data_IF_588251994091
#
_entry.id   IF_588251994091
#
_cell.length_a   1.000
_cell.length_b   1.000
_cell.length_c   1.000
_cell.angle_alpha   90.00
_cell.angle_beta   90.00
_cell.angle_gamma   90.00
#
_symmetry.space_group_name_H-M   'P 1'
#
loop_
_entity.id
_entity.type
_entity.pdbx_description
1 polymer ?
#
# COMPACT_ATOMS: atom_id res chain seq x y z
N UNK A 1 -6.51 -14.32 -5.87
CA UNK A 1 -6.06 -14.58 -7.53
C UNK A 1 -4.55 -14.99 -7.21
N UNK A 2 -3.44 -15.20 -6.36
CA UNK A 2 -2.38 -15.28 -6.76
C UNK A 2 -2.39 -16.57 -7.53
N UNK A 3 -2.93 -17.86 -7.74
CA UNK A 3 -2.99 -18.85 -8.47
C UNK A 3 -2.89 -18.78 -9.91
N UNK A 4 -3.27 -18.29 -10.48
CA UNK A 4 -3.81 -18.15 -12.06
C UNK A 4 -3.03 -16.71 -12.85
N UNK A 5 -2.10 -16.36 -12.19
CA UNK A 5 -0.84 -15.19 -12.55
C UNK A 5 0.30 -15.88 -13.10
N UNK A 6 0.03 -15.86 -14.65
CA UNK A 6 1.36 -16.01 -15.35
C UNK A 6 3.00 -15.12 -15.38
N UNK A 7 3.95 -15.29 -15.15
CA UNK A 7 4.98 -14.26 -15.01
C UNK A 7 4.69 -12.67 -16.06
N UNK A 8 4.36 -13.35 -17.28
CA UNK A 8 4.04 -12.52 -18.23
C UNK A 8 2.42 -11.60 -17.81
N UNK A 9 2.04 -12.23 -16.86
CA UNK A 9 0.54 -11.22 -16.95
C UNK A 9 1.12 -10.24 -15.70
N UNK A 10 2.13 -10.41 -15.08
CA UNK A 10 2.49 -9.82 -13.88
C UNK A 10 3.63 -8.68 -14.51
N UNK A 11 4.64 -9.36 -15.26
CA UNK A 11 5.35 -8.29 -16.02
C UNK A 11 4.63 -7.16 -16.54
N UNK A 12 3.25 -7.39 -17.42
CA UNK A 12 2.78 -6.30 -17.63
C UNK A 12 2.17 -5.58 -16.80
N UNK A 13 1.37 -6.20 -15.31
CA UNK A 13 1.12 -4.81 -14.40
C UNK A 13 2.26 -4.76 -13.43
N UNK A 14 3.14 -4.89 -13.79
CA UNK A 14 4.77 -4.21 -13.11
C UNK A 14 4.28 -3.05 -12.62
N UNK A 15 4.10 -1.77 -13.26
CA UNK A 15 4.39 -0.24 -13.30
C UNK A 15 3.13 -0.17 -12.98
N UNK A 16 1.66 -0.94 -12.83
CA UNK A 16 0.64 -1.12 -12.02
C UNK A 16 1.43 -1.30 -11.08
N UNK A 17 1.05 -2.53 -10.42
CA UNK A 17 1.51 -3.24 -9.16
C UNK A 17 2.69 -2.20 -8.26
N UNK A 18 3.87 -2.62 -8.40
CA UNK A 18 4.74 -1.89 -8.15
C UNK A 18 5.12 -0.50 -8.13
N UNK A 19 4.97 0.02 -8.95
CA UNK A 19 4.64 1.53 -9.16
C UNK A 19 3.84 2.54 -9.11
N UNK A 20 2.12 2.13 -9.01
CA UNK A 20 1.16 2.69 -9.27
C UNK A 20 0.47 2.54 -7.78
N UNK A 21 0.25 1.10 -7.44
CA UNK A 21 0.30 0.95 -6.16
C UNK A 21 1.01 0.80 -5.02
N UNK A 22 2.18 0.82 -4.75
CA UNK A 22 2.67 1.32 -3.78
C UNK A 22 2.63 2.50 -3.73
N UNK A 23 3.19 3.55 -4.61
CA UNK A 23 2.48 4.92 -3.81
C UNK A 23 1.03 5.30 -3.62
N UNK A 24 -0.16 4.83 -3.93
CA UNK A 24 -1.35 4.57 -3.70
C UNK A 24 -1.50 4.13 -2.18
N UNK A 25 -0.85 2.85 -2.00
CA UNK A 25 -0.99 2.02 -0.73
C UNK A 25 0.04 3.12 0.29
N UNK A 26 1.37 3.36 0.04
CA UNK A 26 1.91 4.12 0.94
C UNK A 26 1.26 5.48 1.28
N UNK A 27 0.73 6.15 0.43
CA UNK A 27 -0.15 7.69 0.61
C UNK A 27 -1.41 7.13 1.71
N UNK A 28 -1.85 6.16 0.75
CA UNK A 28 -3.32 5.99 1.85
C UNK A 28 -2.98 5.19 3.49
N UNK A 29 -1.98 4.77 3.75
CA UNK A 29 -1.56 4.71 4.93
C UNK A 29 -0.94 5.71 5.70
N UNK A 30 0.04 6.44 4.89
CA UNK A 30 0.59 7.55 5.82
C UNK A 30 -0.59 8.35 6.25
N UNK A 31 -1.53 9.13 5.45
CA UNK A 31 -2.72 9.89 5.62
C UNK A 31 -3.76 9.30 6.80
N UNK A 32 -3.77 7.66 7.07
CA UNK A 32 -5.04 7.25 7.98
C UNK A 32 -3.82 7.13 9.17
N UNK A 33 -2.76 6.33 9.02
CA UNK A 33 -1.69 6.77 10.56
C UNK A 33 -1.44 8.06 10.90
N UNK A 34 -1.44 9.06 9.93
CA UNK A 34 -1.48 10.20 10.40
C UNK A 34 -2.90 10.76 11.37
N UNK A 35 -3.84 10.55 10.75
CA UNK A 35 -5.32 10.61 11.09
C UNK A 35 -5.04 9.99 12.75
N UNK A 36 -4.95 8.89 12.82
CA UNK A 36 -4.94 8.16 14.16
C UNK A 36 -3.60 8.68 15.41
N UNK A 37 -2.80 9.30 14.47
CA UNK A 37 -1.72 10.50 15.91
C UNK A 37 -2.92 11.78 15.99
N UNK A 38 -3.14 11.76 15.57
CA UNK A 38 -4.07 13.10 15.21
C UNK A 38 -5.33 12.79 16.59
N UNK A 39 -5.36 11.32 16.65
CA UNK A 39 -7.03 10.66 17.48
C UNK A 39 -5.86 10.72 18.98
N UNK A 40 -4.56 11.06 19.18
CA UNK A 40 -4.00 10.39 20.48
C UNK A 40 -3.37 8.89 20.57
N UNK A 41 -3.59 7.86 19.28
CA UNK A 41 -3.24 6.72 19.30
C UNK A 41 -1.93 6.81 19.47
N UNK A 42 -0.86 5.59 19.88
CA UNK A 42 0.21 5.97 19.70
C UNK A 42 1.16 5.47 18.75
N UNK A 43 2.41 5.23 18.53
CA UNK A 43 2.86 5.68 16.44
C UNK A 43 2.54 4.03 16.44
N UNK A 44 2.99 3.04 16.91
CA UNK A 44 2.52 1.49 16.78
C UNK A 44 1.94 1.26 16.52
N UNK A 45 0.54 2.16 16.79
CA UNK A 45 -1.29 1.72 16.77
C UNK A 45 -1.62 2.45 15.82
N UNK A 46 -0.85 3.32 15.05
CA UNK A 46 -1.42 4.52 13.91
C UNK A 46 -0.55 3.77 12.87
N UNK A 47 0.88 3.00 12.76
CA UNK A 47 1.15 2.52 11.79
C UNK A 47 0.44 1.19 11.55
N UNK A 48 0.08 -0.24 12.45
CA UNK A 48 -0.71 -1.05 12.35
C UNK A 48 -2.60 -0.64 11.56
N UNK A 49 -2.86 0.04 12.57
CA UNK A 49 -4.00 0.91 11.77
C UNK A 49 -4.13 1.20 10.30
N UNK A 50 -3.35 2.39 10.42
CA UNK A 50 -2.66 3.13 8.48
C UNK A 50 -2.85 1.77 7.73
N UNK A 51 -1.74 0.92 8.14
CA UNK A 51 -1.47 0.08 7.01
C UNK A 51 -2.53 -1.36 6.65
N UNK A 52 -3.09 -1.60 7.81
CA UNK A 52 -4.94 -2.45 7.58
C UNK A 52 -5.38 -2.02 6.99
N UNK A 53 -5.87 -0.44 7.27
CA UNK A 53 -7.19 0.18 6.75
C UNK A 53 -6.55 0.44 5.26
N UNK A 54 -5.68 0.68 4.47
CA UNK A 54 -5.27 0.70 3.53
C UNK A 54 -5.29 -0.32 2.47
N UNK A 55 -5.51 -1.46 2.72
CA UNK A 55 -5.59 -2.93 2.03
C UNK A 55 -7.03 -2.52 1.42
N UNK A 56 -7.05 -3.19 0.52
CA UNK A 56 -8.33 -3.27 -0.44
C UNK A 56 -9.50 -4.16 -0.70
N UNK A 57 -10.43 -4.26 -1.06
CA UNK A 57 -11.11 -5.48 -0.75
C UNK A 57 -11.23 -6.16 -2.30
N UNK A 58 -10.17 -6.81 -2.85
CA UNK A 58 -10.46 -7.63 -4.29
C UNK A 58 -10.87 -7.98 -4.50
N UNK A 59 -11.85 -8.88 -3.77
CA UNK A 59 -12.69 -9.53 -5.06
C UNK A 59 -14.01 -8.94 -4.89
N UNK A 60 -14.53 -7.46 -4.32
CA UNK A 60 -15.04 -6.77 -4.27
C UNK A 60 -15.28 -6.07 -5.60
N UNK A 61 -13.75 -5.07 -5.80
CA UNK A 61 -13.68 -4.31 -6.59
C UNK A 61 -13.90 -5.03 -8.14
N UNK A 62 -13.56 -6.60 -7.64
CA UNK A 62 -13.30 -7.07 -9.56
C UNK A 62 -14.58 -7.34 -10.10
N UNK A 63 -15.82 -7.86 -9.27
CA UNK A 63 -17.00 -8.04 -8.97
C UNK A 63 -17.54 -6.67 -10.24
N UNK A 64 -17.29 -5.65 -9.00
CA UNK A 64 -17.98 -4.06 -9.28
C UNK A 64 -17.34 -3.98 -10.71
N UNK A 65 -16.15 -4.17 -11.18
CA UNK A 65 -15.42 -3.94 -12.71
C UNK A 65 -16.46 -5.09 -13.60
N UNK A 66 -16.89 -6.46 -13.55
CA UNK A 66 -17.35 -6.72 -13.94
C UNK A 66 -18.65 -6.87 -14.52
N UNK A 67 -20.03 -6.11 -13.39
CA UNK A 67 -20.83 -5.78 -13.25
C UNK A 67 -21.04 -4.62 -14.49
N UNK A 68 -19.90 -3.71 -14.65
CA UNK A 68 -19.79 -2.15 -15.26
C UNK A 68 -19.66 -2.63 -16.49
N UNK A 69 -19.26 -4.06 -16.90
CA UNK A 69 -18.48 -4.47 -17.96
C UNK A 69 -17.07 -3.86 -18.53
N UNK A 70 -16.36 -2.96 -17.50
CA UNK A 70 -15.29 -2.27 -17.33
C UNK A 70 -14.13 -3.03 -17.62
N UNK A 71 -13.93 -4.77 -17.61
CA UNK A 71 -12.70 -5.10 -17.23
C UNK A 71 -11.45 -4.74 -18.41
N UNK A 72 -11.77 -4.83 -19.49
CA UNK A 72 -11.11 -4.32 -20.39
C UNK A 72 -10.40 -2.65 -20.37
N UNK A 73 -11.07 -2.25 -19.79
CA UNK A 73 -10.27 -0.66 -19.50
C UNK A 73 -9.05 -0.66 -18.78
N UNK A 74 -8.42 0.70 -19.35
CA UNK A 74 -7.05 0.75 -18.77
C UNK A 74 -6.89 1.09 -17.08
N UNK A 75 -8.20 1.82 -16.80
CA UNK A 75 -8.75 1.59 -15.50
C UNK A 75 -8.47 0.41 -14.39
N UNK A 76 -9.59 -0.61 -15.62
CA UNK A 76 -9.43 -2.09 -14.24
C UNK A 76 -7.87 -3.01 -14.77
N UNK A 77 -7.07 -2.02 -15.76
CA UNK A 77 -5.58 -2.62 -15.45
C UNK A 77 -4.81 -2.47 -14.72
N UNK A 78 -5.28 -1.03 -14.51
CA UNK A 78 -4.44 -0.23 -12.55
C UNK A 78 -4.77 -0.66 -11.41
N UNK A 79 -5.97 -0.96 -11.45
CA UNK A 79 -7.03 -1.48 -10.24
C UNK A 79 -6.49 -3.08 -9.55
N UNK A 80 -6.04 -3.90 -11.02
CA UNK A 80 -5.60 -4.97 -11.07
C UNK A 80 -4.12 -5.37 -10.58
N UNK A 81 -3.72 -4.35 -10.87
CA UNK A 81 -2.03 -3.84 -10.72
C UNK A 81 -1.79 -3.42 -8.67
N UNK A 82 -2.98 -2.52 -9.31
CA UNK A 82 -2.93 -2.30 -7.07
C UNK A 82 -2.88 -3.62 -6.32
N UNK A 83 -4.19 -4.04 -6.58
CA UNK A 83 -4.82 -5.13 -6.21
C UNK A 83 -4.12 -6.29 -6.07
N UNK A 84 -2.99 -6.39 -7.05
CA UNK A 84 -1.95 -7.17 -6.92
C UNK A 84 -0.85 -7.35 -6.41
N UNK A 85 -0.38 -6.09 -5.69
CA UNK A 85 0.19 -5.66 -4.87
C UNK A 85 -0.30 -5.58 -3.48
N UNK A 86 -1.26 -5.12 -3.10
CA UNK A 86 -2.11 -5.43 -1.86
C UNK A 86 -1.85 -7.08 -1.24
N UNK A 87 -2.30 -7.72 -2.47
CA UNK A 87 -2.43 -9.46 -2.22
C UNK A 87 -0.99 -9.83 -1.85
N UNK A 88 0.36 -9.25 -2.40
CA UNK A 88 1.56 -9.59 -2.10
C UNK A 88 1.90 -8.78 -0.76
N UNK A 89 1.59 -8.21 -0.58
CA UNK A 89 2.36 -7.14 0.42
C UNK A 89 1.35 -7.31 1.79
N UNK A 90 0.03 -7.85 1.90
CA UNK A 90 -0.37 -8.62 3.14
C UNK A 90 0.75 -9.21 3.96
N UNK A 91 1.46 -10.45 3.59
CA UNK A 91 2.06 -11.22 4.10
C UNK A 91 2.92 -10.78 4.66
N UNK A 92 4.11 -9.66 4.08
CA UNK A 92 5.05 -8.53 4.89
C UNK A 92 4.33 -7.59 6.16
N UNK A 93 3.20 -7.46 6.33
CA UNK A 93 2.52 -6.83 6.98
C UNK A 93 2.46 -7.18 7.98
N UNK A 94 1.78 -8.27 8.08
CA UNK A 94 1.34 -9.34 9.02
C UNK A 94 2.11 -9.81 9.80
N UNK A 95 3.40 -9.78 9.10
CA UNK A 95 5.08 -10.08 9.70
C UNK A 95 5.54 -9.22 10.74
N UNK A 96 5.35 -7.55 10.61
CA UNK A 96 5.39 -6.15 10.79
C UNK A 96 5.09 -5.79 12.18
N UNK A 97 3.21 -6.40 12.18
CA UNK A 97 2.46 -5.70 13.22
C UNK A 97 3.33 -6.31 14.47
N UNK A 98 3.29 -7.54 15.34
CA UNK A 98 4.01 -7.72 15.92
C UNK A 98 5.07 -7.37 16.23
N UNK A 99 6.28 -6.90 15.78
CA UNK A 99 7.59 -6.22 15.74
C UNK A 99 7.08 -5.01 15.98
N UNK A 100 6.84 -4.50 15.41
CA UNK A 100 5.84 -2.87 15.84
C UNK A 100 4.94 -2.41 17.22
N UNK A 101 4.46 -3.77 17.40
CA UNK A 101 3.84 -3.55 18.70
C UNK A 101 5.13 -3.60 20.08
N UNK A 102 6.23 -4.78 19.87
CA UNK A 102 6.55 -4.70 20.69
C UNK A 102 8.21 -3.37 20.64
N UNK A 103 7.73 -2.24 19.69
CA UNK A 103 9.19 -0.76 19.80
C UNK A 103 8.15 -0.45 20.95
N UNK A 104 8.69 0.56 21.70
CA UNK A 104 8.33 1.64 22.53
C UNK A 104 8.82 3.08 22.24
N UNK A 105 7.74 3.33 21.24
CA UNK A 105 8.47 5.20 20.56
C UNK A 105 8.62 5.96 21.84
N UNK A 106 9.27 7.05 22.24
CA UNK A 106 9.79 7.53 23.64
C UNK A 106 10.43 8.72 22.80
N UNK A 107 9.54 9.66 21.97
CA UNK A 107 9.34 11.01 22.58
C UNK A 107 8.66 11.69 20.86
N UNK A 108 8.49 13.18 20.93
CA UNK A 108 8.31 14.09 19.84
C UNK A 108 8.92 14.37 18.37
N UNK A 109 10.39 13.83 19.07
CA UNK A 109 11.72 13.73 17.92
C UNK A 109 11.22 12.91 16.88
N UNK A 110 10.33 11.57 17.63
CA UNK A 110 10.11 10.33 16.79
C UNK A 110 9.22 10.92 15.59
N UNK A 111 8.32 11.78 16.00
CA UNK A 111 7.20 12.11 15.27
C UNK A 111 7.43 12.54 13.72
N UNK A 112 7.96 13.79 14.38
CA UNK A 112 8.84 14.30 13.41
C UNK A 112 9.81 13.63 12.21
N UNK A 113 11.06 12.37 13.01
CA UNK A 113 11.07 11.47 11.63
C UNK A 113 10.41 10.67 11.41
N UNK A 114 9.01 10.35 11.57
CA UNK A 114 8.05 9.01 11.30
C UNK A 114 7.44 10.22 10.24
N UNK A 115 7.33 11.21 10.12
CA UNK A 115 7.07 12.72 8.84
C UNK A 115 8.10 12.44 7.98
N UNK A 116 9.36 12.61 8.33
CA UNK A 116 10.80 12.54 7.13
C UNK A 116 11.01 11.15 6.75
N UNK A 117 10.30 10.11 7.40
CA UNK A 117 10.71 8.97 6.78
C UNK A 117 9.27 8.27 5.77
N UNK A 118 8.09 8.90 6.03
CA UNK A 118 6.96 8.36 5.28
C UNK A 118 7.31 9.39 4.30
N UNK A 119 7.72 10.72 4.06
CA UNK A 119 8.14 11.35 3.18
C UNK A 119 8.86 11.09 2.19
N UNK A 120 10.18 10.71 2.78
CA UNK A 120 11.47 9.76 2.55
C UNK A 120 11.02 8.70 1.54
N UNK A 121 9.77 7.38 2.13
CA UNK A 121 9.90 6.45 1.37
C UNK A 121 8.82 6.95 -0.06
N UNK A 122 7.65 7.77 0.31
CA UNK A 122 6.45 8.22 -0.94
C UNK A 122 7.99 8.76 -1.71
N UNK A 123 8.44 9.41 -1.62
CA UNK A 123 9.53 9.95 -2.54
C UNK A 123 10.84 9.11 -3.04
N UNK A 124 10.98 8.24 -2.40
CA UNK A 124 11.52 6.55 -2.95
C UNK A 124 10.77 5.98 -4.11
N UNK A 125 9.58 5.47 -3.16
CA UNK A 125 8.93 4.93 -4.49
C UNK A 125 8.18 5.95 -5.53
N UNK A 126 8.34 7.47 -5.14
CA UNK A 126 8.16 7.65 -6.38
C UNK A 126 9.03 7.66 -7.55
N UNK A 127 10.75 7.62 -7.03
CA UNK A 127 11.74 7.74 -7.65
C UNK A 127 11.91 6.47 -8.28
N UNK A 128 11.01 5.08 -7.77
CA UNK A 128 11.52 4.08 -8.41
C UNK A 128 10.39 3.58 -9.17
N UNK A 129 8.76 4.67 -8.95
CA UNK A 129 7.93 4.20 -9.83
C UNK A 129 8.97 5.11 -11.63
N UNK A 130 9.61 6.09 -11.37
CA UNK A 130 10.18 6.76 -12.41
C UNK A 130 10.92 5.81 -13.13
N UNK A 131 12.12 4.83 -12.21
CA UNK A 131 13.07 4.00 -12.77
C UNK A 131 12.79 3.11 -12.94
N UNK A 132 11.42 2.93 -12.96
CA UNK A 132 10.58 0.98 -13.94
C UNK A 132 9.66 1.44 -14.88
N UNK A 133 9.78 2.88 -15.24
CA UNK A 133 8.93 3.45 -16.17
C UNK A 133 9.79 3.86 -17.50
N UNK A 134 11.03 4.52 -17.02
CA UNK A 134 12.02 5.09 -17.86
C UNK A 134 12.88 3.58 -18.62
#
# INVERSE_FOLDING_TARGET
MGLELSIDRLRKLRVYAFGLGTLQMAFTSAALAAGALFMGAGISEALVVGSSLSLSSSAFVLQLLAERKEQATRYATAAYGILLLQDIAVVPLLVLVPLLSTTEWSGFREIEGLFVAVAATAAKALAAVVGVVG
#
